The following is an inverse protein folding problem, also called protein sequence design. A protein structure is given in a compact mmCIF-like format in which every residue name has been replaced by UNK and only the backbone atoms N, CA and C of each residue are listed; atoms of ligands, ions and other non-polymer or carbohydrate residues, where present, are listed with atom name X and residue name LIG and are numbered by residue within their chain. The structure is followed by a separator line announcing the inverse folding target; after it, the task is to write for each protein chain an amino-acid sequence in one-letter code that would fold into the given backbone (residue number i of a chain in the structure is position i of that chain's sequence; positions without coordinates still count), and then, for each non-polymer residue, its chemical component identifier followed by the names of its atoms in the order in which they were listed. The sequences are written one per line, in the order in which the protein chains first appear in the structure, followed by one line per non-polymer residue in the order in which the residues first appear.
data_IF_914143439311
#
_entry.id   IF_914143439311
#
_cell.length_a   1.000
_cell.length_b   1.000
_cell.length_c   1.000
_cell.angle_alpha   90.00
_cell.angle_beta   90.00
_cell.angle_gamma   90.00
#
_symmetry.space_group_name_H-M   'P 1'
#
loop_
_entity.id
_entity.type
_entity.pdbx_description
1 polymer ?
#
# COMPACT_ATOMS: atom_id res chain seq x y z
N UNK A 1 14.41 -24.69 1.49
CA UNK A 1 14.11 -23.60 2.05
C UNK A 1 13.77 -22.59 0.96
N UNK A 2 12.22 -22.63 0.45
CA UNK A 2 11.50 -21.56 -0.32
C UNK A 2 12.27 -19.83 1.06
N UNK A 3 12.46 -19.10 -0.39
CA UNK A 3 12.56 -17.91 0.03
C UNK A 3 11.54 -17.06 0.34
N UNK A 4 11.30 -16.37 1.35
CA UNK A 4 9.59 -15.55 1.56
C UNK A 4 10.04 -14.46 0.05
N UNK A 5 9.42 -14.42 -0.73
CA UNK A 5 8.80 -12.95 -1.26
C UNK A 5 8.57 -12.18 -0.33
N UNK A 6 9.24 -10.90 -0.29
CA UNK A 6 9.14 -9.59 0.63
C UNK A 6 8.54 -8.85 -0.59
N UNK A 7 7.31 -7.91 0.09
CA UNK A 7 6.95 -6.71 -1.04
C UNK A 7 7.42 -5.53 -0.70
N UNK A 8 8.05 -5.21 -1.76
CA UNK A 8 9.17 -3.95 -1.77
C UNK A 8 8.21 -2.61 -2.71
N UNK A 9 8.14 -1.67 -1.90
CA UNK A 9 7.36 -0.60 -2.35
C UNK A 9 8.07 0.86 -1.99
N UNK A 10 8.09 1.80 -3.16
CA UNK A 10 7.96 2.84 -3.12
C UNK A 10 6.89 3.97 -3.48
N UNK A 11 6.52 4.40 -2.60
CA UNK A 11 5.14 5.55 -3.17
C UNK A 11 6.05 7.30 -2.91
N UNK A 12 4.91 7.49 -4.23
CA UNK A 12 5.14 9.03 -4.27
C UNK A 12 4.02 9.90 -4.36
N UNK A 13 4.21 11.31 -3.96
CA UNK A 13 2.65 12.25 -4.35
C UNK A 13 2.75 12.06 -6.00
N UNK A 14 1.57 11.91 -6.43
CA UNK A 14 1.21 12.94 -7.88
C UNK A 14 0.75 13.89 -7.48
N UNK A 15 1.44 15.06 -8.77
CA UNK A 15 0.79 16.68 -8.45
C UNK A 15 0.60 16.35 -9.82
N UNK A 16 0.91 15.69 -10.85
CA UNK A 16 0.32 16.19 -12.52
C UNK A 16 -0.63 15.13 -12.52
N UNK A 17 -0.50 15.40 -13.89
CA UNK A 17 -2.30 14.67 -14.47
C UNK A 17 -2.00 13.16 -14.82
N UNK A 18 -2.96 12.94 -14.24
CA UNK A 18 -2.88 11.18 -13.90
C UNK A 18 -3.37 10.92 -15.38
N UNK A 19 -4.15 11.24 -16.09
CA UNK A 19 -4.52 10.55 -17.54
C UNK A 19 -3.24 10.41 -18.32
N UNK A 20 -2.37 11.32 -18.30
CA UNK A 20 -0.95 11.47 -18.88
C UNK A 20 -0.18 10.34 -18.03
N UNK A 21 0.11 10.14 -16.80
CA UNK A 21 0.42 8.94 -16.22
C UNK A 21 0.21 7.51 -16.73
N UNK A 22 -1.10 7.48 -16.71
CA UNK A 22 -1.96 6.29 -17.64
C UNK A 22 -1.08 6.14 -18.75
N UNK A 23 -1.48 7.33 -19.39
CA UNK A 23 -0.56 7.47 -20.90
C UNK A 23 0.61 6.22 -21.18
N UNK A 24 1.53 7.26 -20.11
CA UNK A 24 2.94 6.45 -20.11
C UNK A 24 3.23 4.77 -19.16
N UNK A 25 1.73 4.60 -18.65
CA UNK A 25 1.99 3.29 -18.41
C UNK A 25 1.58 2.06 -19.42
N UNK A 26 0.84 3.07 -20.51
CA UNK A 26 -0.08 2.15 -21.26
C UNK A 26 0.94 1.92 -22.60
N UNK A 27 2.12 3.18 -22.70
CA UNK A 27 3.50 3.10 -23.47
C UNK A 27 4.24 2.41 -22.73
N UNK A 28 4.45 1.74 -21.55
CA UNK A 28 5.35 1.08 -21.35
C UNK A 28 4.66 -0.65 -21.15
N UNK A 29 3.79 -0.73 -21.59
CA UNK A 29 2.96 -1.94 -22.02
C UNK A 29 2.72 -2.47 -20.38
N UNK A 30 2.63 -1.52 -19.41
CA UNK A 30 0.95 -1.82 -18.42
C UNK A 30 -0.06 -1.87 -18.68
N UNK A 31 -0.83 -2.75 -18.34
CA UNK A 31 -2.52 -2.77 -18.62
C UNK A 31 -3.34 -2.65 -17.11
N UNK A 32 -4.32 -1.90 -17.07
CA UNK A 32 -5.08 -1.89 -16.57
C UNK A 32 -5.80 -3.13 -15.91
N UNK A 33 -5.28 -3.80 -14.22
CA UNK A 33 -5.65 -5.35 -13.64
C UNK A 33 -7.21 -4.91 -12.55
N UNK A 34 -6.97 -3.45 -12.47
CA UNK A 34 -8.39 -3.55 -11.41
C UNK A 34 -8.27 -2.12 -11.28
N UNK A 35 -9.80 -1.35 -10.97
CA UNK A 35 -10.38 -0.20 -10.68
C UNK A 35 -11.10 -0.28 -9.53
N UNK A 36 -10.76 -0.10 -7.87
CA UNK A 36 -11.73 -0.54 -7.25
C UNK A 36 -11.47 0.58 -6.16
N UNK A 37 -12.65 0.83 -5.32
CA UNK A 37 -13.12 1.59 -4.59
C UNK A 37 -12.65 0.65 -2.97
N UNK A 38 -11.93 0.77 -2.17
CA UNK A 38 -11.34 0.38 -1.09
C UNK A 38 -11.67 1.48 -0.10
N UNK A 39 -12.11 0.76 1.39
CA UNK A 39 -11.94 1.29 2.53
C UNK A 39 -11.61 0.82 3.90
N UNK A 40 -10.22 1.20 4.00
CA UNK A 40 -9.17 0.96 4.78
C UNK A 40 -10.08 1.13 6.34
N UNK A 41 -10.11 0.62 7.22
CA UNK A 41 -10.62 0.86 8.66
C UNK A 41 -9.02 0.61 9.43
N UNK A 42 -8.48 1.71 10.16
CA UNK A 42 -7.51 1.16 10.37
C UNK A 42 -7.65 0.97 12.52
N UNK A 43 -6.68 0.47 13.04
CA UNK A 43 -6.92 0.26 14.61
C UNK A 43 -5.47 0.45 15.33
N UNK A 44 -5.18 0.74 16.70
CA UNK A 44 -4.47 0.62 17.44
C UNK A 44 -4.66 -0.09 18.69
N UNK A 45 -3.99 -0.54 19.48
CA UNK A 45 -4.04 -1.11 20.53
C UNK A 45 -3.89 -0.10 21.73
N UNK A 46 -4.92 -0.10 22.91
CA UNK A 46 -4.70 0.88 23.70
C UNK A 46 -3.72 1.01 24.48
N UNK A 47 -2.90 0.31 24.69
CA UNK A 47 -1.67 0.31 25.59
C UNK A 47 -0.11 0.22 24.56
N UNK A 48 -0.31 -0.06 23.64
CA UNK A 48 0.72 0.69 22.20
C UNK A 48 0.29 1.33 21.49
N UNK A 49 1.26 2.77 20.90
CA UNK A 49 0.49 3.59 19.88
C UNK A 49 1.20 3.01 18.75
N UNK A 50 0.62 1.93 17.67
CA UNK A 50 0.60 1.78 16.45
C UNK A 50 1.28 2.90 15.68
N UNK A 51 1.50 4.36 16.09
CA UNK A 51 1.47 5.47 15.21
C UNK A 51 3.34 5.67 15.54
N UNK A 52 3.86 5.91 16.69
CA UNK A 52 5.14 5.11 17.16
C UNK A 52 5.83 4.18 16.39
N UNK A 53 4.86 3.03 16.72
CA UNK A 53 6.00 1.19 15.94
C UNK A 53 5.84 1.40 14.98
N UNK A 54 4.84 2.41 14.30
CA UNK A 54 4.43 2.12 12.58
C UNK A 54 4.20 0.58 12.85
N UNK A 55 3.29 -0.19 13.05
CA UNK A 55 2.21 -1.43 13.25
C UNK A 55 1.28 -0.77 12.69
N UNK A 56 0.48 -2.01 11.64
CA UNK A 56 -0.46 -1.79 10.91
C UNK A 56 -1.34 -2.99 11.35
N UNK A 57 -2.69 -2.49 11.96
CA UNK A 57 -3.85 -3.33 12.29
C UNK A 57 -4.98 -2.73 10.93
N UNK A 58 -5.32 -2.79 9.86
CA UNK A 58 -6.72 -2.38 9.08
C UNK A 58 -7.48 -3.88 8.93
N UNK A 59 -8.93 -3.78 8.61
CA UNK A 59 -9.89 -3.98 8.28
C UNK A 59 -10.26 -3.37 6.47
N UNK A 60 -9.95 -4.01 6.03
CA UNK A 60 -10.13 -3.61 4.14
C UNK A 60 -11.03 -4.06 3.68
N UNK A 61 -11.84 -3.30 2.69
CA UNK A 61 -13.42 -3.47 2.58
C UNK A 61 -13.18 -3.40 0.81
N UNK A 62 -13.49 -4.01 0.14
CA UNK A 62 -13.72 -3.65 -1.05
C UNK A 62 -15.41 -4.29 -1.97
N UNK A 63 -15.63 -4.11 -3.12
CA UNK A 63 -16.58 -4.78 -3.86
C UNK A 63 -16.29 -6.46 -3.73
N UNK A 64 -17.13 -7.29 -3.45
CA UNK A 64 -17.02 -8.81 -3.04
C UNK A 64 -16.02 -9.25 -2.04
N UNK A 65 -15.07 -8.35 -1.27
CA UNK A 65 -13.96 -8.89 -0.89
C UNK A 65 -13.74 -8.06 0.43
N UNK A 66 -13.55 -8.82 2.04
CA UNK A 66 -12.94 -7.74 2.81
C UNK A 66 -11.90 -8.87 3.67
N UNK A 67 -11.10 -8.33 4.36
CA UNK A 67 -9.52 -8.79 4.91
C UNK A 67 -9.15 -8.13 6.42
N UNK A 68 -9.19 -8.89 6.79
CA UNK A 68 -7.68 -8.04 8.12
C UNK A 68 -6.30 -8.17 7.52
N UNK A 69 -6.00 -7.35 7.22
CA UNK A 69 -4.56 -6.96 7.78
C UNK A 69 -3.75 -6.66 8.82
N UNK A 70 -2.47 -7.39 9.38
CA UNK A 70 -1.37 -6.96 10.59
C UNK A 70 -0.27 -6.67 9.95
N UNK A 71 0.50 -5.53 10.14
CA UNK A 71 1.68 -5.83 9.62
C UNK A 71 2.56 -5.56 10.51
N UNK A 72 3.78 -5.86 11.60
CA UNK A 72 4.43 -5.76 12.68
C UNK A 72 4.97 -4.53 12.87
N UNK A 73 5.56 -3.68 13.91
CA UNK A 73 6.13 -3.06 14.09
C UNK A 73 7.78 -2.89 13.18
N UNK A 74 7.69 -1.63 13.09
CA UNK A 74 9.28 -1.57 12.49
C UNK A 74 10.52 -1.04 13.47
N UNK A 75 11.18 -1.94 12.63
CA UNK A 75 12.80 -2.57 13.11
C UNK A 75 13.75 -1.73 12.22
N UNK A 76 14.90 -1.46 12.65
CA UNK A 76 15.94 -1.33 12.23
C UNK A 76 16.12 -2.19 10.37
N UNK A 77 15.83 -3.62 10.71
CA UNK A 77 15.85 -4.49 10.11
C UNK A 77 15.17 -4.05 8.51
N UNK A 78 13.85 -3.73 9.06
CA UNK A 78 12.28 -2.84 8.28
C UNK A 78 12.36 -1.59 7.56
N UNK A 79 13.32 -1.00 8.17
CA UNK A 79 13.39 0.32 7.40
C UNK A 79 15.41 0.10 6.85
N UNK A 80 15.00 0.32 5.28
CA UNK A 80 16.43 0.37 4.17
C UNK A 80 16.24 1.68 4.08
N UNK A 81 17.63 2.09 3.88
CA UNK A 81 18.55 3.61 3.50
C UNK A 81 17.79 4.38 2.75
N UNK A 82 16.86 3.44 1.60
CA UNK A 82 16.57 3.82 -0.06
C UNK A 82 14.79 4.70 0.44
N UNK A 83 14.37 4.78 1.63
CA UNK A 83 13.00 5.18 1.41
C UNK A 83 11.95 4.27 1.19
N UNK A 84 12.17 3.15 1.60
CA UNK A 84 11.23 1.86 0.73
C UNK A 84 10.58 1.07 2.07
N UNK A 85 9.39 0.65 2.01
CA UNK A 85 9.23 -0.06 3.25
C UNK A 85 9.14 -1.37 2.64
N UNK A 86 9.86 -2.59 3.83
CA UNK A 86 9.82 -3.99 3.37
C UNK A 86 8.96 -4.22 4.72
N UNK A 87 8.23 -4.53 4.90
CA UNK A 87 7.02 -5.28 5.81
C UNK A 87 6.89 -6.85 5.45
N UNK A 88 6.99 -8.27 6.66
CA UNK A 88 5.91 -8.91 6.69
C UNK A 88 4.44 -8.50 6.71
N UNK A 89 3.35 -9.59 6.13
CA UNK A 89 2.01 -9.01 6.17
C UNK A 89 1.38 -10.44 6.60
N UNK A 90 0.56 -10.43 7.32
CA UNK A 90 -0.03 -11.70 7.85
C UNK A 90 -1.83 -11.06 7.14
N UNK A 91 -2.14 -11.80 6.08
CA UNK A 91 -3.26 -11.38 5.66
C UNK A 91 -4.66 -12.43 6.10
N UNK A 92 -5.78 -12.34 6.48
CA UNK A 92 -6.66 -12.99 7.25
C UNK A 92 -7.93 -12.76 5.89
N UNK A 93 -7.76 -13.49 5.04
CA UNK A 93 -9.59 -12.97 3.80
C UNK A 93 -10.28 -13.13 4.97
N UNK A 94 -11.46 -12.49 4.71
CA UNK A 94 -13.06 -12.98 5.51
C UNK A 94 -14.20 -12.55 4.45
N UNK A 95 -15.25 -13.23 4.83
CA UNK A 95 -16.66 -12.75 3.74
C UNK A 95 -16.88 -11.21 4.02
N UNK A 96 -17.29 -10.62 2.56
CA UNK A 96 -17.69 -9.41 2.98
C UNK A 96 -18.49 -8.91 3.42
N UNK A 97 -19.19 -9.51 3.52
CA UNK A 97 -20.29 -9.34 4.52
C UNK A 97 -19.69 -9.10 6.19
N UNK A 98 -18.45 -10.52 6.61
CA UNK A 98 -18.36 -10.17 7.79
C UNK A 98 -17.18 -9.24 8.20
N UNK A 99 -17.29 -7.97 7.51
CA UNK A 99 -16.31 -6.73 7.83
C UNK A 99 -16.65 -5.90 9.10
N UNK A 100 -17.85 -6.11 9.23
CA UNK A 100 -19.01 -5.46 10.41
C UNK A 100 -18.62 -6.17 11.77
N UNK A 101 -18.95 -7.67 11.52
CA UNK A 101 -18.95 -8.23 12.56
C UNK A 101 -17.30 -8.39 13.09
N UNK A 102 -16.24 -7.85 11.92
CA UNK A 102 -14.63 -8.19 12.37
C UNK A 102 -14.05 -6.65 13.31
N UNK A 103 -15.12 -5.66 12.77
CA UNK A 103 -14.81 -4.42 13.65
C UNK A 103 -15.28 -4.12 15.02
N UNK A 104 -16.42 -4.46 15.06
CA UNK A 104 -17.35 -4.99 16.50
C UNK A 104 -16.22 -6.07 16.81
N UNK A 105 -15.63 -6.73 16.49
CA UNK A 105 -14.65 -7.95 17.15
C UNK A 105 -13.78 -7.15 17.69
N UNK A 106 -12.95 -6.03 17.08
CA UNK A 106 -11.62 -5.18 17.48
C UNK A 106 -12.45 -4.80 18.73
N UNK A 107 -13.12 -3.96 18.85
CA UNK A 107 -13.82 -2.57 19.49
C UNK A 107 -14.11 -3.55 21.00
N UNK A 108 -14.98 -4.81 20.78
CA UNK A 108 -15.13 -5.74 21.81
C UNK A 108 -14.20 -6.31 22.66
N UNK A 109 -12.34 -6.23 21.83
CA UNK A 109 -11.38 -6.18 22.04
C UNK A 109 -10.58 -5.23 22.96
N UNK A 110 -11.04 -4.00 23.03
CA UNK A 110 -10.64 -2.74 23.50
C UNK A 110 -9.67 -2.21 22.52
N UNK A 111 -9.53 -2.69 20.85
CA UNK A 111 -9.09 -2.08 20.14
C UNK A 111 -9.62 -0.33 19.28
N UNK A 112 -8.72 0.49 19.89
CA UNK A 112 -9.06 1.85 19.54
C UNK A 112 -9.02 1.91 17.66
N UNK A 113 -10.40 2.30 17.06
CA UNK A 113 -10.38 2.87 15.85
C UNK A 113 -9.30 4.11 16.04
N UNK A 114 -8.64 4.50 14.70
CA UNK A 114 -7.88 5.23 14.68
C UNK A 114 -8.28 6.18 13.10
N UNK A 115 -8.12 5.96 11.98
CA UNK A 115 -9.11 6.62 10.65
C UNK A 115 -9.94 5.23 10.14
N UNK A 116 -10.38 6.13 8.94
CA UNK A 116 -10.72 5.31 8.22
C UNK A 116 -10.36 6.03 6.60
N UNK A 117 -9.75 5.44 5.66
CA UNK A 117 -8.94 5.35 4.88
C UNK A 117 -9.76 5.32 3.31
N UNK A 118 -10.50 5.94 2.75
CA UNK A 118 -11.53 6.32 1.32
C UNK A 118 -10.84 6.07 0.20
N UNK A 119 -10.47 5.38 -0.46
CA UNK A 119 -9.50 5.43 -1.84
C UNK A 119 -10.37 4.50 -2.88
N UNK A 120 -10.01 5.37 -4.38
CA UNK A 120 -10.07 4.71 -5.48
C UNK A 120 -8.56 4.22 -5.66
N UNK A 121 -8.49 2.64 -5.95
CA UNK A 121 -6.96 1.85 -6.58
C UNK A 121 -7.17 1.75 -8.06
N UNK A 122 -6.38 2.09 -8.75
CA UNK A 122 -6.39 1.79 -9.97
C UNK A 122 -4.91 0.55 -9.59
N UNK A 123 -4.46 -0.63 -10.70
CA UNK A 123 -3.52 -1.33 -10.63
C UNK A 123 -3.30 -2.05 -11.97
N UNK A 124 -1.83 -1.87 -12.00
CA UNK A 124 -1.15 -1.91 -13.63
C UNK A 124 -0.28 -2.46 -13.03
N UNK A 125 -0.53 -3.72 -14.68
CA UNK A 125 0.71 -5.01 -14.56
C UNK A 125 1.16 -4.70 -16.05
N UNK A 126 2.57 -5.18 -16.26
CA UNK A 126 3.04 -5.70 -17.51
C UNK A 126 3.82 -6.89 -17.26
N UNK A 127 4.28 -7.42 -18.55
CA UNK A 127 4.95 -8.78 -18.98
C UNK A 127 5.95 -8.46 -18.88
N UNK A 128 6.57 -7.29 -19.12
CA UNK A 128 7.76 -7.35 -19.57
C UNK A 128 8.29 -6.40 -17.80
N UNK A 129 7.22 -6.86 -16.94
CA UNK A 129 7.66 -6.35 -15.45
C UNK A 129 6.92 -7.50 -14.67
N UNK A 130 6.64 -8.56 -14.85
CA UNK A 130 6.03 -9.99 -14.16
C UNK A 130 5.95 -9.59 -12.43
N UNK A 131 6.81 -9.21 -11.40
CA UNK A 131 7.30 -9.13 -10.63
C UNK A 131 6.60 -7.75 -10.15
N UNK A 132 6.51 -6.69 -10.99
CA UNK A 132 5.83 -5.12 -10.60
C UNK A 132 4.28 -4.68 -10.71
N UNK A 133 3.93 -4.03 -9.93
CA UNK A 133 2.83 -3.85 -10.03
C UNK A 133 3.07 -2.27 -9.41
N UNK A 134 2.04 -1.03 -10.66
CA UNK A 134 2.08 -0.37 -10.27
C UNK A 134 0.35 0.28 -10.01
N UNK A 135 -0.09 1.13 -9.17
CA UNK A 135 -0.91 1.51 -8.17
C UNK A 135 -0.92 2.90 -8.24
N UNK A 136 -2.15 3.58 -9.00
CA UNK A 136 -2.41 5.04 -8.77
C UNK A 136 -3.69 5.12 -7.73
N UNK A 137 -3.47 5.65 -6.16
CA UNK A 137 -4.34 5.60 -5.74
C UNK A 137 -4.90 7.08 -5.07
N UNK A 138 -6.20 7.43 -5.54
CA UNK A 138 -6.60 8.77 -5.32
C UNK A 138 -7.68 8.62 -3.85
N UNK A 139 -6.85 9.53 -2.92
CA UNK A 139 -7.80 9.14 -1.39
C UNK A 139 -8.22 10.71 -1.67
N UNK A 140 -9.54 10.11 -0.87
CA UNK A 140 -10.62 11.46 -0.63
C UNK A 140 -10.07 12.27 0.11
N UNK A 141 -10.25 13.78 -0.32
CA UNK A 141 -10.00 14.91 1.01
C UNK A 141 -8.34 14.88 1.15
N UNK A 142 -7.64 14.29 0.48
CA UNK A 142 -5.76 13.91 1.01
C UNK A 142 -4.97 14.21 -0.28
N UNK A 143 -5.17 13.70 -1.40
CA UNK A 143 -4.83 13.91 -2.47
C UNK A 143 -4.28 12.63 -3.29
N UNK A 144 -3.96 12.71 -4.59
CA UNK A 144 -3.11 11.11 -5.49
C UNK A 144 -2.07 10.68 -5.04
N UNK A 145 -0.91 9.81 -5.51
CA UNK A 145 -0.64 8.86 -4.93
C UNK A 145 -0.35 7.60 -5.80
N UNK A 146 1.22 7.68 -6.10
CA UNK A 146 1.48 5.93 -7.34
C UNK A 146 2.54 5.20 -6.31
N UNK A 147 2.28 4.39 -6.19
CA UNK A 147 2.75 3.16 -5.40
C UNK A 147 3.62 2.49 -6.94
N UNK A 148 4.78 1.88 -6.66
CA UNK A 148 5.35 0.89 -7.43
C UNK A 148 6.10 -0.09 -6.61
N UNK A 149 5.22 -1.09 -6.45
CA UNK A 149 5.49 -2.42 -5.33
C UNK A 149 6.42 -3.13 -6.58
N UNK A 150 7.05 -4.43 -6.04
CA UNK A 150 8.06 -5.65 -6.26
C UNK A 150 7.91 -6.68 -5.43
N UNK A 151 7.50 -7.81 -6.06
CA UNK A 151 7.34 -8.60 -5.28
C UNK A 151 9.22 -10.10 -5.52
N UNK A 152 9.83 -9.63 -4.47
CA UNK A 152 11.29 -10.25 -4.68
C UNK A 152 11.60 -10.44 -2.91
N UNK A 153 12.95 -11.37 -3.42
CA UNK A 153 13.16 -12.17 -2.25
C UNK A 153 14.90 -11.40 -2.71
N UNK A 154 15.32 -10.19 -3.34
CA UNK A 154 16.42 -9.53 -3.64
C UNK A 154 15.79 -7.81 -3.72
N UNK A 155 16.80 -7.30 -1.83
CA UNK A 155 16.15 -5.87 -1.89
C UNK A 155 17.02 -5.04 -3.15
N UNK A 156 18.30 -5.61 -4.16
CA UNK A 156 18.63 -4.43 -4.35
C UNK A 156 18.29 -4.62 -6.17
N UNK A 157 17.78 -5.89 -6.24
CA UNK A 157 17.32 -5.79 -7.64
C UNK A 157 15.73 -5.58 -7.75
N UNK A 158 14.97 -5.54 -6.45
CA UNK A 158 13.59 -5.26 -6.65
C UNK A 158 13.94 -3.30 -6.48
N UNK A 159 14.63 -2.49 -5.78
CA UNK A 159 14.90 -1.13 -5.81
C UNK A 159 15.85 -0.73 -7.11
N UNK A 160 16.34 -1.56 -8.09
CA UNK A 160 16.54 -0.87 -8.90
C UNK A 160 15.50 -1.14 -10.28
N UNK A 161 14.60 -2.48 -10.15
CA UNK A 161 13.59 -2.08 -10.95
C UNK A 161 12.28 -1.02 -10.57
N UNK A 162 12.27 -0.63 -9.57
CA UNK A 162 11.47 0.43 -8.75
C UNK A 162 12.10 1.68 -9.27
N UNK A 163 12.90 2.12 -9.07
CA UNK A 163 13.53 3.06 -10.11
C UNK A 163 13.77 3.17 -11.50
N UNK A 164 13.91 2.26 -11.57
CA UNK A 164 13.69 2.42 -13.52
C UNK A 164 12.89 2.36 -13.86
N UNK A 165 11.31 1.90 -13.51
CA UNK A 165 10.19 2.20 -13.93
C UNK A 165 9.57 3.84 -13.34
N UNK A 166 9.87 4.06 -12.57
CA UNK A 166 9.83 5.26 -12.06
C UNK A 166 10.80 6.39 -12.60
N UNK A 167 11.78 6.25 -13.62
CA UNK A 167 12.09 7.26 -14.20
C UNK A 167 11.43 7.18 -15.67
N UNK A 168 11.39 5.71 -15.90
CA UNK A 168 10.15 5.53 -17.36
C UNK A 168 8.79 6.66 -17.21
N UNK A 169 8.20 6.42 -16.31
CA UNK A 169 6.85 6.72 -15.78
C UNK A 169 7.29 8.45 -15.46
N UNK A 170 8.11 9.13 -15.51
CA UNK A 170 8.96 10.91 -15.20
C UNK A 170 8.42 11.16 -13.95
N UNK A 171 7.95 10.22 -12.60
CA UNK A 171 8.25 9.93 -11.60
C UNK A 171 9.42 10.55 -10.44
N UNK A 172 10.50 10.65 -11.20
CA UNK A 172 11.81 11.43 -10.78
C UNK A 172 11.56 12.61 -9.47
N UNK A 173 11.26 13.56 -10.05
CA UNK A 173 10.99 14.69 -9.46
C UNK A 173 9.68 14.56 -8.61
N UNK A 174 8.98 14.06 -8.41
CA UNK A 174 7.75 13.70 -7.58
C UNK A 174 8.14 13.26 -5.55
N UNK A 175 7.49 14.06 -5.12
CA UNK A 175 8.01 13.70 -3.45
C UNK A 175 7.95 12.21 -3.33
N UNK A 176 9.30 11.51 -2.69
CA UNK A 176 8.69 10.69 -2.07
C UNK A 176 8.02 10.61 -0.78
N UNK A 177 7.11 9.56 -0.65
CA UNK A 177 5.96 9.70 0.94
C UNK A 177 6.75 8.30 1.22
N UNK A 178 7.11 8.32 2.49
CA UNK A 178 7.44 7.36 3.60
C UNK A 178 6.57 7.00 4.56
N UNK A 179 5.00 8.61 4.91
CA UNK A 179 4.40 7.97 5.55
C UNK A 179 3.15 7.08 5.18
N UNK A 180 2.67 6.18 5.66
CA UNK A 180 1.75 5.02 5.71
C UNK A 180 0.16 6.00 5.35
N UNK A 181 -0.57 6.07 4.83
CA UNK A 181 -1.78 6.54 4.38
C UNK A 181 -2.68 6.77 5.56
N UNK A 182 -2.82 5.96 6.23
CA UNK A 182 -3.71 5.87 8.25
C UNK A 182 -2.61 7.60 8.37
N UNK A 183 -1.54 7.26 8.46
CA UNK A 183 -1.17 8.64 9.04
C UNK A 183 -0.72 10.02 8.52
N UNK A 184 -1.30 9.97 7.46
CA UNK A 184 -1.68 10.90 5.98
C UNK A 184 -2.89 11.76 6.40
N UNK A 185 -3.62 10.56 6.78
CA UNK A 185 -5.08 11.14 6.64
C UNK A 185 -5.60 11.27 8.62
N UNK A 186 -5.03 11.17 9.33
CA UNK A 186 -4.66 11.42 10.57
C UNK A 186 -4.52 13.03 10.78
N UNK A 187 -3.39 13.47 9.69
CA UNK A 187 -2.73 15.01 9.81
C UNK A 187 -1.38 14.95 10.57
#
# INVERSE_FOLDING_TARGET
MTKKLLEIERKRQLTSNIEELIKRLQDLGFELQSNLHEIDTYYSRPDVDFMQTVECLRIRQRDGFAEVTYKPATTAATHTKNDVIIKPETNLPIQPGDATIAKQLLANLGMARLVEVNKYRRSFQSPDFPQATVAIDEIKNTGTFVEVEVLSDDETSALAMISDIETKLGLDSAEVVTRPYRDICMG
#
